data_IF_104273647325
#
_entry.id   IF_104273647325
#
_cell.length_a   1.000
_cell.length_b   1.000
_cell.length_c   1.000
_cell.angle_alpha   90.00
_cell.angle_beta   90.00
_cell.angle_gamma   90.00
#
_symmetry.space_group_name_H-M   'P 1'
#
loop_
_entity.id
_entity.type
_entity.pdbx_description
1 polymer ?
#
# COMPACT_ATOMS: atom_id res chain seq x y z
N UNK A 1 -42.73 30.42 -0.32
CA UNK A 1 -42.05 29.41 -1.29
C UNK A 1 -40.72 30.48 -1.25
N UNK A 2 -39.34 29.63 -1.30
CA UNK A 2 -39.10 28.64 -2.19
C UNK A 2 -38.01 29.45 -3.10
N UNK A 3 -37.46 29.07 -3.46
CA UNK A 3 -35.69 27.65 -2.92
C UNK A 3 -34.54 28.87 -2.94
N UNK A 4 -33.99 27.81 -2.30
CA UNK A 4 -32.41 28.14 -2.22
C UNK A 4 -31.82 27.26 -3.03
N UNK A 5 -30.60 27.42 -3.94
CA UNK A 5 -29.61 26.60 -4.38
C UNK A 5 -28.63 26.92 -5.88
N UNK A 6 -27.68 28.05 -5.36
CA UNK A 6 -26.65 28.05 -5.96
C UNK A 6 -25.18 28.66 -4.95
N UNK A 7 -25.47 28.05 -3.91
CA UNK A 7 -24.16 29.29 -2.98
C UNK A 7 -22.74 27.71 -2.22
N UNK A 8 -23.21 26.80 -3.07
CA UNK A 8 -22.34 25.49 -2.37
C UNK A 8 -21.76 24.65 -3.44
N UNK A 9 -21.31 25.76 -4.68
CA UNK A 9 -20.30 24.83 -5.64
C UNK A 9 -19.65 25.47 -5.91
N UNK A 10 -19.28 26.73 -5.59
CA UNK A 10 -17.66 28.07 -5.69
C UNK A 10 -16.79 27.59 -4.69
N UNK A 11 -17.66 26.81 -3.91
CA UNK A 11 -16.67 26.23 -2.39
C UNK A 11 -15.55 25.41 -3.38
N UNK A 12 -15.83 23.97 -3.76
CA UNK A 12 -15.70 23.13 -4.44
C UNK A 12 -14.85 22.96 -5.18
N UNK A 13 -15.20 23.54 -6.36
CA UNK A 13 -14.18 23.92 -7.47
C UNK A 13 -13.08 25.18 -7.38
N UNK A 14 -13.22 25.92 -6.00
CA UNK A 14 -11.93 26.89 -5.72
C UNK A 14 -11.20 25.94 -4.71
N UNK A 15 -11.53 25.07 -3.79
CA UNK A 15 -10.20 24.45 -3.86
C UNK A 15 -9.37 23.29 -3.81
N UNK A 16 -9.85 23.38 -5.55
CA UNK A 16 -9.15 22.21 -6.19
C UNK A 16 -8.20 23.17 -7.22
N UNK A 17 -8.58 24.72 -7.22
CA UNK A 17 -7.69 25.38 -7.67
C UNK A 17 -6.19 25.96 -6.86
N UNK A 18 -6.59 25.76 -5.41
CA UNK A 18 -5.40 25.96 -4.53
C UNK A 18 -4.14 24.67 -4.19
N UNK A 19 -4.56 23.39 -4.71
CA UNK A 19 -3.77 22.47 -4.56
C UNK A 19 -2.21 22.05 -5.11
N UNK A 20 -2.11 22.59 -6.23
CA UNK A 20 -0.86 22.90 -6.83
C UNK A 20 -0.17 23.45 -6.83
N UNK A 21 -0.35 25.19 -6.40
CA UNK A 21 0.51 26.41 -6.21
C UNK A 21 1.01 26.78 -4.69
N UNK A 22 0.68 26.07 -3.93
CA UNK A 22 1.44 26.20 -2.76
C UNK A 22 1.98 25.35 -2.02
N UNK A 23 3.08 25.00 -1.71
CA UNK A 23 3.57 23.91 -1.28
C UNK A 23 2.98 23.34 -0.34
N UNK A 24 1.94 22.29 0.09
CA UNK A 24 0.80 22.28 1.58
C UNK A 24 1.09 21.26 2.20
N UNK A 25 1.99 20.56 1.34
CA UNK A 25 2.44 19.36 2.60
C UNK A 25 2.89 19.37 4.07
N UNK A 26 3.86 20.48 4.29
CA UNK A 26 3.94 20.59 5.62
C UNK A 26 2.98 21.56 6.49
N UNK A 27 2.12 22.13 6.02
CA UNK A 27 1.14 23.01 6.55
C UNK A 27 -0.11 22.01 6.96
N UNK A 28 -0.63 21.23 6.08
CA UNK A 28 -1.78 20.57 5.73
C UNK A 28 -1.11 19.08 6.81
N UNK A 29 -0.04 18.80 6.75
CA UNK A 29 0.11 17.53 7.49
C UNK A 29 0.73 18.45 9.30
N UNK A 30 0.89 19.21 9.41
CA UNK A 30 1.30 19.84 10.87
C UNK A 30 -0.24 20.12 11.13
N UNK A 31 -1.75 20.56 10.73
CA UNK A 31 -2.79 20.71 10.77
C UNK A 31 -3.56 19.36 11.45
N UNK A 32 -3.08 18.09 10.53
CA UNK A 32 -3.94 16.70 10.26
C UNK A 32 -3.11 15.99 11.11
N UNK A 33 -1.74 16.62 11.77
CA UNK A 33 -0.82 15.66 12.78
C UNK A 33 -1.62 16.46 14.07
N UNK A 34 -1.63 17.81 14.38
CA UNK A 34 -2.51 18.25 15.36
C UNK A 34 -3.40 17.76 15.84
N UNK A 35 -4.54 17.67 15.22
CA UNK A 35 -5.37 17.63 15.35
C UNK A 35 -5.97 15.62 15.40
N UNK A 36 -5.59 15.34 14.54
CA UNK A 36 -5.41 13.63 14.62
C UNK A 36 -4.65 12.84 14.70
N UNK A 37 -3.45 13.28 15.51
CA UNK A 37 -2.66 12.48 15.74
C UNK A 37 -2.65 10.95 16.94
N UNK A 38 -3.75 11.25 17.89
CA UNK A 38 -4.56 10.38 18.48
C UNK A 38 -4.32 9.02 17.56
N UNK A 39 -5.43 8.91 16.83
CA UNK A 39 -6.24 8.32 15.53
C UNK A 39 -4.93 7.39 14.72
N UNK A 40 -3.67 8.55 14.50
CA UNK A 40 -2.67 7.88 13.78
C UNK A 40 -1.73 7.08 14.54
N UNK A 41 -1.54 7.36 16.04
CA UNK A 41 -0.81 6.71 16.74
C UNK A 41 -1.56 5.54 17.29
N UNK A 42 -2.74 5.44 17.09
CA UNK A 42 -3.55 4.21 17.30
C UNK A 42 -3.26 3.46 16.38
N UNK A 43 -3.60 3.81 15.11
CA UNK A 43 -3.61 2.68 13.71
C UNK A 43 -2.05 2.37 13.50
N UNK A 44 -1.24 2.90 13.69
CA UNK A 44 0.66 2.80 13.70
C UNK A 44 1.05 1.92 14.61
N UNK A 45 -0.07 2.19 15.91
CA UNK A 45 0.10 1.37 17.06
C UNK A 45 -0.86 -0.23 17.07
N UNK A 46 -1.63 -0.21 16.34
CA UNK A 46 -2.49 -1.95 15.81
C UNK A 46 -1.74 -2.69 15.05
N UNK A 47 -1.33 -1.70 14.20
CA UNK A 47 -0.42 -2.81 12.91
C UNK A 47 1.32 -2.58 14.14
N UNK A 48 1.68 -2.06 14.31
CA UNK A 48 2.85 -2.95 15.35
C UNK A 48 2.50 -3.63 16.33
N UNK A 49 1.38 -3.81 17.16
CA UNK A 49 1.12 -4.32 17.48
C UNK A 49 0.54 -5.86 17.41
N UNK A 50 0.02 -5.93 16.31
CA UNK A 50 0.05 -7.17 15.20
C UNK A 50 0.97 -7.38 14.86
N UNK A 51 2.27 -6.86 14.33
CA UNK A 51 3.45 -7.11 14.09
C UNK A 51 4.22 -8.26 14.95
N UNK A 52 4.24 -7.40 16.05
CA UNK A 52 4.92 -8.04 17.77
C UNK A 52 4.00 -8.98 17.91
N UNK A 53 2.59 -9.59 18.04
CA UNK A 53 1.88 -10.61 18.04
C UNK A 53 1.96 -12.10 17.29
N UNK A 54 2.69 -11.00 15.56
CA UNK A 54 3.08 -12.51 14.71
C UNK A 54 4.39 -12.77 14.92
N UNK A 55 5.69 -11.80 15.24
CA UNK A 55 6.31 -12.32 15.97
C UNK A 55 6.54 -13.40 17.30
N UNK A 56 5.96 -12.96 18.16
CA UNK A 56 5.35 -13.77 19.61
C UNK A 56 5.09 -15.16 18.67
N UNK A 57 4.21 -15.29 18.29
CA UNK A 57 3.61 -16.63 17.54
C UNK A 57 4.60 -17.50 16.68
N UNK A 58 5.20 -16.79 15.84
CA UNK A 58 6.46 -17.57 15.41
C UNK A 58 7.30 -17.91 16.32
N UNK A 59 7.57 -17.31 17.14
CA UNK A 59 8.87 -17.75 17.93
C UNK A 59 8.44 -18.91 18.76
N UNK A 60 6.96 -18.66 19.18
CA UNK A 60 6.51 -19.89 20.35
C UNK A 60 6.09 -21.05 19.44
N UNK A 61 5.78 -21.07 17.80
CA UNK A 61 5.95 -22.09 16.91
C UNK A 61 7.30 -22.85 16.90
N UNK A 62 8.53 -21.96 17.04
CA UNK A 62 9.68 -22.63 16.69
C UNK A 62 10.00 -23.12 17.88
N UNK A 63 9.67 -22.66 19.15
CA UNK A 63 9.92 -23.35 20.71
C UNK A 63 9.27 -25.08 20.56
N UNK A 64 7.91 -24.99 20.06
CA UNK A 64 7.32 -26.20 20.31
C UNK A 64 7.56 -27.14 19.15
N UNK A 65 8.45 -26.55 17.97
CA UNK A 65 9.07 -27.39 16.89
C UNK A 65 10.15 -28.05 17.38
N UNK A 66 10.66 -27.50 18.51
CA UNK A 66 11.93 -27.51 19.51
C UNK A 66 11.80 -28.93 20.04
N UNK A 67 10.48 -28.76 20.74
CA UNK A 67 10.01 -29.84 21.91
C UNK A 67 9.71 -31.25 21.77
N UNK A 68 9.46 -31.17 20.36
CA UNK A 68 8.77 -32.39 19.76
C UNK A 68 6.86 -32.94 20.12
N UNK A 69 6.51 -31.88 21.09
CA UNK A 69 4.90 -31.46 21.47
C UNK A 69 4.06 -30.92 20.70
N UNK A 70 3.32 -31.24 20.03
CA UNK A 70 2.46 -30.78 19.43
C UNK A 70 2.46 -30.13 18.06
N UNK A 71 0.82 -29.86 17.54
CA UNK A 71 0.52 -29.89 16.39
C UNK A 71 1.10 -28.41 15.71
N UNK A 72 2.22 -28.56 14.97
CA UNK A 72 3.04 -27.68 14.12
C UNK A 72 2.61 -27.16 13.17
N UNK A 73 1.18 -26.93 12.79
CA UNK A 73 -0.50 -26.60 12.04
C UNK A 73 -0.68 -25.42 12.34
N UNK A 74 -1.29 -25.50 13.46
CA UNK A 74 -1.91 -24.31 14.13
C UNK A 74 -1.25 -23.26 14.35
N UNK A 75 -0.26 -23.35 14.99
CA UNK A 75 0.45 -22.51 15.05
C UNK A 75 1.03 -21.64 13.50
N UNK A 76 1.24 -22.37 12.53
CA UNK A 76 1.34 -21.94 11.04
C UNK A 76 -0.15 -21.15 11.06
N UNK A 77 -1.18 -21.39 10.51
CA UNK A 77 -2.31 -20.94 10.34
C UNK A 77 -2.08 -19.77 11.31
N UNK A 78 -2.61 -19.53 12.79
CA UNK A 78 -2.74 -18.34 13.30
C UNK A 78 -1.22 -17.25 13.09
N UNK A 79 -0.07 -17.31 12.76
CA UNK A 79 1.21 -16.60 12.10
C UNK A 79 0.60 -15.94 10.93
N UNK A 80 -0.52 -16.95 10.06
CA UNK A 80 -0.93 -16.89 8.73
C UNK A 80 -1.62 -15.19 8.97
N UNK A 81 -2.68 -15.60 9.70
CA UNK A 81 -4.01 -14.67 9.94
C UNK A 81 -3.60 -13.68 10.96
N UNK A 82 -2.67 -13.83 11.59
CA UNK A 82 -1.86 -11.99 12.33
C UNK A 82 -1.22 -11.64 11.05
N UNK A 83 -0.32 -12.01 10.30
CA UNK A 83 0.49 -11.87 9.06
C UNK A 83 -0.37 -10.92 8.08
N UNK A 84 -2.08 -11.40 7.67
CA UNK A 84 -2.38 -11.25 7.02
C UNK A 84 -3.40 -9.92 7.50
N UNK A 85 -3.76 -9.83 8.88
CA UNK A 85 -4.23 -8.92 10.11
C UNK A 85 -3.10 -7.74 9.56
N UNK A 86 -1.63 -8.04 10.05
CA UNK A 86 -0.92 -7.00 9.81
C UNK A 86 -0.98 -5.92 8.82
N UNK A 87 -0.90 -6.67 7.12
CA UNK A 87 -0.67 -6.13 5.86
C UNK A 87 -1.96 -5.73 5.70
N UNK A 88 -2.80 -5.83 6.21
CA UNK A 88 -4.48 -4.89 6.39
C UNK A 88 -4.75 -4.17 6.85
N UNK A 89 -4.07 -3.88 8.13
CA UNK A 89 -4.19 -2.75 8.82
C UNK A 89 -3.50 -1.45 8.72
N UNK A 90 -1.81 -2.31 7.47
CA UNK A 90 -1.12 -1.24 7.27
C UNK A 90 -1.23 -0.79 6.07
N UNK A 91 -2.32 -1.43 5.00
CA UNK A 91 -2.96 -0.86 3.64
C UNK A 91 -4.15 0.00 4.08
N UNK A 92 -5.01 -0.30 5.26
CA UNK A 92 -5.55 0.64 5.66
C UNK A 92 -5.10 1.75 5.80
N UNK A 93 -4.24 2.16 7.38
CA UNK A 93 -3.29 2.69 7.73
C UNK A 93 -3.10 4.17 6.96
N UNK A 94 -2.49 3.90 5.43
CA UNK A 94 -1.68 4.34 4.86
C UNK A 94 -3.06 4.60 3.23
N UNK A 95 -3.97 4.17 3.17
CA UNK A 95 -4.83 4.87 1.95
C UNK A 95 -5.77 5.87 3.18
N UNK A 96 -6.08 6.13 4.47
CA UNK A 96 -6.76 6.92 5.23
C UNK A 96 -5.61 8.03 5.08
N UNK A 97 -3.99 7.14 5.28
CA UNK A 97 -3.44 9.02 5.24
C UNK A 97 -3.44 9.83 3.25
N UNK A 98 -3.37 8.83 2.49
CA UNK A 98 -3.34 9.43 1.48
C UNK A 98 -4.74 10.63 0.87
N UNK A 99 -5.34 9.43 1.39
CA UNK A 99 -6.74 10.58 1.47
C UNK A 99 -7.47 11.70 2.20
N UNK A 100 -6.81 11.68 3.85
CA UNK A 100 -6.61 12.63 4.24
C UNK A 100 -5.84 13.83 4.42
N UNK A 101 -4.63 13.46 3.00
CA UNK A 101 -3.65 14.24 2.72
C UNK A 101 -4.54 15.28 1.30
N UNK A 102 -5.03 14.27 0.61
CA UNK A 102 -6.28 14.91 -0.62
C UNK A 102 -6.76 15.65 -0.05
N UNK A 103 -8.28 15.65 0.75
CA UNK A 103 -9.29 16.02 1.00
C UNK A 103 -9.39 17.13 2.27
N UNK A 104 -7.97 17.22 2.73
CA UNK A 104 -7.86 18.13 4.24
C UNK A 104 -8.92 17.56 5.38
N UNK A 105 -9.38 16.50 5.36
CA UNK A 105 -10.46 16.33 6.05
C UNK A 105 -9.80 15.63 7.25
N UNK A 106 -10.10 15.92 8.31
CA UNK A 106 -9.77 14.66 9.77
C UNK A 106 -10.21 13.87 9.34
N UNK A 107 -8.70 13.00 10.35
CA UNK A 107 -8.19 11.43 9.61
C UNK A 107 -8.99 10.45 10.07
N UNK A 108 -10.22 10.90 11.15
CA UNK A 108 -11.52 9.72 11.57
C UNK A 108 -12.24 9.68 10.47
N UNK A 109 -12.55 10.70 9.77
CA UNK A 109 -13.44 11.12 8.84
C UNK A 109 -12.71 10.49 7.68
N UNK A 110 -11.54 10.78 6.95
CA UNK A 110 -10.82 10.39 6.58
C UNK A 110 -10.88 8.90 6.02
N UNK A 111 -10.36 7.98 7.46
CA UNK A 111 -10.21 6.60 7.54
C UNK A 111 -12.23 6.05 6.98
N UNK A 112 -13.25 6.74 8.54
CA UNK A 112 -14.69 6.26 8.18
C UNK A 112 -14.58 6.23 6.29
N UNK A 113 -14.84 7.16 5.59
CA UNK A 113 -14.80 7.23 4.11
C UNK A 113 -13.99 6.05 3.17
N UNK A 114 -12.94 6.04 3.51
CA UNK A 114 -11.73 5.11 3.00
C UNK A 114 -12.44 3.63 3.40
N UNK A 115 -13.08 3.47 4.83
CA UNK A 115 -13.33 2.05 4.79
C UNK A 115 -14.89 1.94 3.91
N UNK A 116 -15.87 3.23 3.71
CA UNK A 116 -17.10 3.35 3.33
C UNK A 116 -16.45 2.80 1.77
N UNK A 117 -15.57 3.35 0.81
CA UNK A 117 -15.33 3.30 -0.13
C UNK A 117 -14.72 1.70 -0.47
N UNK A 118 -13.67 1.13 0.56
CA UNK A 118 -13.80 -0.40 0.31
C UNK A 118 -14.82 -1.40 0.61
N UNK A 119 -15.56 -1.06 0.98
CA UNK A 119 -16.71 -2.19 1.04
C UNK A 119 -17.54 -1.65 0.02
N UNK A 120 -18.24 -0.43 -0.41
CA UNK A 120 -18.45 -0.33 -1.73
C UNK A 120 -17.89 -1.30 -3.07
N UNK A 121 -16.67 -0.85 -2.73
CA UNK A 121 -15.87 -0.93 -4.31
C UNK A 121 -15.08 -2.89 -3.81
N UNK A 122 -14.69 -3.00 -2.87
CA UNK A 122 -14.35 -4.79 -2.26
C UNK A 122 -12.98 -4.69 -2.18
N UNK A 123 -12.57 -5.76 -1.40
CA UNK A 123 -11.40 -5.56 -0.76
C UNK A 123 -10.29 -6.43 -1.67
N UNK A 124 -10.72 -6.34 -2.79
CA UNK A 124 -9.47 -6.88 -4.57
C UNK A 124 -8.94 -5.81 -4.63
N UNK A 125 -8.99 -4.30 -4.30
CA UNK A 125 -8.13 -3.41 -4.11
C UNK A 125 -6.96 -3.59 -2.88
N UNK A 126 -7.36 -4.44 -1.97
CA UNK A 126 -5.80 -4.21 -0.98
C UNK A 126 -5.37 -5.82 -1.45
N UNK A 127 -6.07 -6.67 -1.73
CA UNK A 127 -5.29 -8.26 -1.89
C UNK A 127 -4.24 -7.22 -3.12
N UNK A 128 -4.62 -7.01 -4.29
CA UNK A 128 -3.67 -6.21 -5.23
C UNK A 128 -2.64 -5.85 -4.74
N UNK A 129 -3.08 -4.52 -3.59
CA UNK A 129 -1.95 -4.22 -3.17
C UNK A 129 -0.84 -5.17 -2.36
N UNK A 130 -1.27 -6.34 -1.86
CA UNK A 130 -0.48 -7.32 -0.75
C UNK A 130 0.20 -8.11 -2.14
N UNK A 131 -0.37 -8.40 -3.37
CA UNK A 131 0.78 -9.18 -4.45
C UNK A 131 2.00 -8.23 -5.11
N UNK A 132 0.91 -6.59 -4.93
CA UNK A 132 2.11 -5.42 -5.73
C UNK A 132 3.21 -5.86 -4.63
N UNK A 133 3.31 -5.47 -3.25
CA UNK A 133 4.13 -5.63 -2.21
C UNK A 133 5.26 -6.82 -2.54
N UNK A 134 4.56 -8.20 -2.62
CA UNK A 134 5.48 -9.17 -2.85
C UNK A 134 6.45 -8.80 -4.45
N UNK A 135 5.59 -8.72 -5.81
CA UNK A 135 6.30 -8.22 -6.82
C UNK A 135 7.47 -7.12 -6.81
N UNK A 136 6.92 -6.24 -6.03
CA UNK A 136 7.86 -5.28 -5.82
C UNK A 136 9.25 -5.57 -4.87
N UNK A 137 8.89 -6.49 -4.12
CA UNK A 137 10.35 -7.39 -3.10
C UNK A 137 11.41 -8.57 -3.64
N UNK A 138 10.30 -8.81 -5.37
CA UNK A 138 11.12 -9.98 -5.94
C UNK A 138 12.17 -8.61 -7.22
N UNK A 139 11.26 -8.26 -7.40
CA UNK A 139 12.01 -6.65 -7.73
C UNK A 139 12.80 -6.21 -7.56
N UNK A 140 13.35 -5.98 -6.17
CA UNK A 140 14.47 -5.49 -5.68
C UNK A 140 15.15 -6.55 -5.05
N UNK A 141 14.97 -7.74 -5.42
CA UNK A 141 15.97 -9.04 -5.30
C UNK A 141 17.10 -8.60 -6.32
N UNK A 142 16.42 -8.63 -7.67
CA UNK A 142 17.26 -8.88 -8.87
C UNK A 142 17.98 -7.34 -8.81
N UNK A 143 17.54 -6.40 -8.60
CA UNK A 143 18.66 -5.27 -8.62
C UNK A 143 19.73 -5.64 -7.65
N UNK A 144 19.58 -5.97 -6.51
CA UNK A 144 21.07 -6.23 -5.60
C UNK A 144 21.48 -7.27 -6.02
N UNK A 145 21.06 -7.83 -6.86
CA UNK A 145 22.10 -8.78 -7.44
C UNK A 145 22.94 -8.44 -8.71
N UNK A 146 22.14 -7.60 -9.01
CA UNK A 146 22.98 -6.64 -10.36
C UNK A 146 23.81 -5.72 -9.55
N UNK A 147 23.39 -5.43 -8.19
CA UNK A 147 24.40 -4.57 -7.52
C UNK A 147 25.54 -5.12 -6.79
N UNK A 148 25.13 -6.49 -6.73
CA UNK A 148 26.38 -7.14 -6.12
C UNK A 148 27.35 -7.83 -7.32
N UNK A 149 26.66 -8.16 -8.50
CA UNK A 149 27.25 -8.53 -9.80
C UNK A 149 28.14 -7.08 -10.03
N UNK A 150 28.10 -6.03 -10.10
CA UNK A 150 28.83 -4.98 -10.82
C UNK A 150 30.12 -4.55 -9.65
N UNK A 151 29.57 -4.93 -8.37
CA UNK A 151 30.43 -4.56 -7.36
C UNK A 151 31.61 -5.15 -7.09
N UNK A 152 31.21 -6.71 -7.46
CA UNK A 152 32.49 -7.96 -7.78
C UNK A 152 33.00 -7.56 -9.23
N UNK A 153 32.30 -7.46 -10.15
CA UNK A 153 33.12 -7.11 -11.32
C UNK A 153 34.28 -6.04 -11.38
N UNK A 154 34.01 -4.79 -10.85
CA UNK A 154 34.70 -3.67 -10.19
C UNK A 154 36.11 -4.01 -9.58
N UNK A 155 35.90 -4.95 -8.40
CA UNK A 155 36.87 -5.02 -7.66
C UNK A 155 37.98 -6.43 -8.48
N UNK A 156 37.20 -6.91 -9.43
CA UNK A 156 38.34 -7.65 -10.41
C UNK A 156 39.49 -7.00 -11.39
N UNK A 157 38.30 -6.25 -12.17
CA UNK A 157 39.18 -5.66 -12.74
C UNK A 157 40.12 -4.53 -12.50
N UNK A 158 40.23 -4.29 -11.59
CA UNK A 158 40.94 -3.36 -10.52
C UNK A 158 41.89 -4.24 -9.86
N UNK A 159 42.14 -5.59 -9.92
CA UNK A 159 42.92 -6.34 -8.82
C UNK A 159 43.27 -6.31 -7.60
N UNK A 160 41.71 -5.51 -7.06
CA UNK A 160 41.73 -5.69 -5.51
C UNK A 160 41.56 -6.95 -4.94
N UNK A 161 42.69 -7.17 -3.75
CA UNK A 161 42.66 -8.42 -3.02
C UNK A 161 41.47 -8.79 -2.80
N UNK A 162 41.30 -10.14 -2.24
CA UNK A 162 39.76 -10.83 -2.16
C UNK A 162 39.25 -10.36 -1.07
N UNK A 163 39.41 -9.96 0.08
CA UNK A 163 38.66 -9.49 0.98
C UNK A 163 38.27 -7.93 0.57
N UNK A 164 38.37 -7.19 -0.09
CA UNK A 164 38.42 -6.13 -0.82
C UNK A 164 36.72 -6.35 -1.96
N UNK A 165 37.36 -7.42 -2.90
CA UNK A 165 36.71 -8.09 -3.56
C UNK A 165 34.84 -8.45 -2.76
N UNK A 166 34.96 -9.25 -2.01
CA UNK A 166 33.90 -9.22 -0.78
C UNK A 166 33.25 -8.52 -0.47
N UNK A 167 33.91 -7.24 0.02
CA UNK A 167 33.69 -5.99 0.56
C UNK A 167 32.57 -5.07 -0.47
N UNK A 168 32.68 -5.00 -1.38
CA UNK A 168 32.70 -3.91 -2.98
C UNK A 168 31.07 -4.59 -3.09
N UNK A 169 31.37 -5.94 -3.18
CA UNK A 169 30.02 -6.67 -3.60
C UNK A 169 29.04 -6.89 -2.58
N UNK A 170 29.05 -6.90 -1.34
CA UNK A 170 28.32 -6.68 -0.10
C UNK A 170 27.68 -5.22 -0.47
N UNK A 171 28.59 -4.04 -0.38
CA UNK A 171 28.21 -2.94 -0.27
C UNK A 171 27.33 -2.46 -1.95
N UNK A 172 27.66 -3.10 -2.78
CA UNK A 172 27.08 -2.78 -3.90
C UNK A 172 25.14 -3.65 -3.44
N UNK A 173 25.46 -4.60 -3.20
CA UNK A 173 23.91 -5.50 -2.83
C UNK A 173 23.35 -4.20 -1.96
N UNK A 174 23.97 -3.82 -0.79
CA UNK A 174 22.76 -2.98 0.37
C UNK A 174 22.45 -1.78 -0.71
N UNK A 175 23.55 -1.00 -1.23
CA UNK A 175 22.99 0.03 -1.88
C UNK A 175 22.12 0.08 -2.98
N UNK A 176 22.21 -1.05 -3.94
CA UNK A 176 21.19 -1.34 -4.86
C UNK A 176 20.32 -1.95 -4.32
N UNK A 177 20.20 -2.52 -3.01
CA UNK A 177 18.67 -2.79 -2.77
C UNK A 177 17.96 -1.81 -1.97
N UNK A 178 18.90 -1.05 -1.57
CA UNK A 178 18.28 0.48 -0.67
C UNK A 178 17.75 1.31 -1.62
N UNK A 179 18.11 1.83 -2.58
CA UNK A 179 17.61 2.25 -3.68
C UNK A 179 16.56 1.78 -4.69
N UNK A 180 16.45 0.51 -4.46
CA UNK A 180 15.30 0.11 -5.58
C UNK A 180 13.67 -0.04 -4.67
N UNK A 181 14.52 -0.11 -3.29
CA UNK A 181 13.42 0.22 -2.30
C UNK A 181 12.59 0.91 -2.05
N UNK A 182 13.30 2.74 -2.24
CA UNK A 182 12.66 3.54 -2.43
C UNK A 182 12.35 4.09 -3.09
N UNK A 183 12.64 4.20 -4.49
CA UNK A 183 11.62 3.93 -5.48
C UNK A 183 10.40 3.19 -5.54
N UNK A 184 10.40 1.82 -5.17
CA UNK A 184 9.17 0.86 -5.25
C UNK A 184 8.07 1.55 -4.40
N UNK A 185 8.59 2.18 -3.09
CA UNK A 185 7.82 2.39 -2.32
C UNK A 185 7.23 3.86 -2.55
N UNK A 186 8.08 5.00 -3.22
CA UNK A 186 7.03 6.01 -3.94
C UNK A 186 6.11 5.88 -5.26
N UNK A 187 6.43 4.57 -5.60
CA UNK A 187 5.57 4.12 -7.07
C UNK A 187 4.39 3.96 -6.23
N UNK A 188 4.51 2.71 -5.45
CA UNK A 188 3.56 2.71 -4.65
C UNK A 188 2.23 3.39 -3.60
N UNK A 189 3.00 4.53 -3.08
CA UNK A 189 2.45 5.73 -2.94
C UNK A 189 1.54 6.24 -4.10
N UNK A 190 2.50 6.18 -5.20
CA UNK A 190 1.68 7.30 -6.03
C UNK A 190 0.64 6.52 -6.53
N UNK A 191 0.32 5.14 -7.13
CA UNK A 191 -0.51 4.38 -7.12
C UNK A 191 -1.73 4.22 -6.70
N UNK A 192 -1.73 4.57 -4.95
CA UNK A 192 -2.61 4.48 -3.69
C UNK A 192 -3.30 6.02 -4.20
N UNK A 193 -2.74 6.71 -4.57
CA UNK A 193 -3.26 8.10 -4.47
C UNK A 193 -3.63 8.69 -5.84
N UNK A 194 -3.68 7.76 -6.88
CA UNK A 194 -4.01 8.00 -8.40
C UNK A 194 -5.25 7.54 -8.07
N UNK A 195 -5.31 6.49 -7.94
CA UNK A 195 -6.47 5.49 -7.45
C UNK A 195 -7.76 6.19 -6.64
N UNK A 196 -7.03 6.45 -5.48
CA UNK A 196 -7.94 7.44 -4.68
C UNK A 196 -8.71 8.50 -5.44
N UNK A 197 -7.77 9.69 -6.12
CA UNK A 197 -8.42 10.53 -6.69
C UNK A 197 -9.24 10.48 -8.25
N UNK A 198 -9.41 8.54 -8.83
CA UNK A 198 -10.30 7.55 -9.80
C UNK A 198 -11.21 7.60 -9.11
N UNK A 199 -11.19 7.63 -7.80
CA UNK A 199 -12.17 6.86 -6.64
C UNK A 199 -12.97 8.31 -6.28
N UNK A 200 -12.86 9.55 -6.10
CA UNK A 200 -13.51 10.74 -5.63
C UNK A 200 -14.11 11.01 -6.77
N UNK A 201 -13.73 11.63 -7.62
CA UNK A 201 -13.86 11.97 -9.11
C UNK A 201 -13.55 11.71 -10.35
N UNK A 202 -14.12 10.64 -11.14
CA UNK A 202 -13.78 10.34 -12.21
C UNK A 202 -14.21 10.97 -13.40
N UNK A 203 -15.20 12.17 -13.08
CA UNK A 203 -15.68 13.17 -14.22
C UNK A 203 -14.22 14.25 -14.37
N UNK A 204 -13.87 14.49 -13.30
CA UNK A 204 -12.37 15.46 -13.41
C UNK A 204 -11.26 14.93 -14.23
N UNK A 205 -11.27 13.56 -13.79
CA UNK A 205 -10.03 12.95 -14.66
C UNK A 205 -10.29 12.35 -16.28
N UNK A 206 -11.68 12.59 -16.37
CA UNK A 206 -12.22 12.23 -18.01
C UNK A 206 -11.73 13.45 -18.85
N UNK A 207 -12.07 14.43 -18.27
CA UNK A 207 -12.29 16.45 -18.62
C UNK A 207 -10.56 16.38 -18.98
N UNK A 208 -9.57 16.20 -18.14
CA UNK A 208 -8.43 16.86 -18.00
C UNK A 208 -7.42 15.63 -18.94
N UNK A 209 -8.09 14.25 -19.01
CA UNK A 209 -6.74 13.31 -19.52
C UNK A 209 -8.13 12.11 -20.16
N UNK A 210 -8.58 12.81 -20.99
CA UNK A 210 -9.46 11.22 -21.80
C UNK A 210 -8.54 10.18 -22.10
N UNK A 211 -8.10 10.11 -22.76
CA UNK A 211 -6.50 8.58 -23.28
C UNK A 211 -6.30 7.80 -22.28
N UNK A 212 -5.73 8.00 -20.74
CA UNK A 212 -5.43 7.73 -19.78
C UNK A 212 -6.22 7.02 -18.87
N UNK A 213 -7.92 8.12 -18.96
CA UNK A 213 -8.87 7.21 -18.32
C UNK A 213 -9.96 6.07 -19.08
N UNK A 214 -9.62 5.82 -20.31
CA UNK A 214 -10.03 4.61 -20.90
C UNK A 214 -9.26 3.43 -20.68
N UNK A 215 -8.05 3.83 -20.39
CA UNK A 215 -7.02 2.26 -19.88
C UNK A 215 -7.24 1.88 -18.59
N UNK A 216 -7.61 3.13 -17.65
CA UNK A 216 -8.27 2.49 -16.30
C UNK A 216 -9.55 2.23 -15.87
N UNK A 217 -10.49 2.85 -16.99
CA UNK A 217 -11.86 1.93 -16.62
C UNK A 217 -12.11 0.92 -17.34
N UNK A 218 -10.87 0.38 -18.51
CA UNK A 218 -11.21 -0.78 -19.04
C UNK A 218 -10.65 -1.51 -18.10
N UNK A 219 -9.19 -1.64 -17.59
CA UNK A 219 -8.74 -2.20 -16.33
C UNK A 219 -9.54 -2.51 -15.29
N UNK A 220 -10.32 -1.47 -14.80
CA UNK A 220 -11.42 -1.47 -13.79
C UNK A 220 -12.38 -2.05 -14.02
N UNK A 221 -13.00 -2.52 -15.04
CA UNK A 221 -14.08 -2.89 -15.45
C UNK A 221 -13.72 -4.80 -15.76
N UNK A 222 -12.30 -4.97 -16.11
CA UNK A 222 -12.01 -5.80 -16.38
C UNK A 222 -11.56 -6.89 -14.39
N UNK A 223 -11.31 -6.40 -13.76
CA UNK A 223 -11.12 -6.65 -12.69
C UNK A 223 -12.50 -6.62 -11.28
N UNK A 224 -13.62 -5.96 -11.93
CA UNK A 224 -14.64 -5.83 -11.40
C UNK A 224 -15.72 -7.31 -12.05
N UNK A 225 -15.33 -7.41 -13.74
CA UNK A 225 -15.86 -8.51 -13.93
C UNK A 225 -15.61 -9.67 -13.49
N UNK A 226 -14.10 -10.28 -13.62
CA UNK A 226 -13.52 -11.09 -12.52
C UNK A 226 -14.16 -11.08 -11.36
N UNK A 227 -14.49 -10.67 -10.16
CA UNK A 227 -14.61 -10.26 -8.83
C UNK A 227 -16.08 -11.03 -8.61
N UNK A 228 -16.68 -10.66 -9.57
CA UNK A 228 -17.75 -11.23 -9.62
C UNK A 228 -17.93 -12.82 -10.35
N UNK A 229 -17.35 -13.32 -11.21
CA UNK A 229 -17.04 -14.42 -11.62
C UNK A 229 -16.51 -15.03 -10.17
N UNK A 230 -15.62 -14.57 -9.63
CA UNK A 230 -15.32 -15.48 -8.43
C UNK A 230 -16.09 -15.63 -7.40
N UNK A 231 -17.18 -14.52 -7.41
CA UNK A 231 -18.50 -14.04 -5.78
C UNK A 231 -19.31 -15.45 -6.46
N UNK A 232 -19.04 -16.14 -7.73
CA UNK A 232 -20.69 -16.71 -8.50
C UNK A 232 -19.99 -18.20 -8.08
N UNK A 233 -18.84 -18.39 -7.47
CA UNK A 233 -18.28 -19.92 -7.61
C UNK A 233 -17.85 -19.97 -6.14
N UNK A 234 -19.13 -20.52 -5.09
CA UNK A 234 -18.83 -21.10 -3.53
C UNK A 234 -19.40 -22.94 -4.24
N UNK A 235 -18.56 -23.68 -4.22
CA UNK A 235 -19.03 -25.27 -4.70
C UNK A 235 -19.92 -25.74 -5.39
N UNK A 236 -19.65 -26.93 -6.30
CA UNK A 236 -20.28 -27.41 -6.80
C UNK A 236 -21.73 -27.46 -6.99
N UNK A 237 -22.32 -26.98 -7.54
CA UNK A 237 -24.00 -27.88 -7.90
C UNK A 237 -24.43 -27.01 -8.77
N UNK A 238 -24.56 -28.03 -9.81
CA UNK A 238 -25.54 -28.15 -11.12
C UNK A 238 -26.94 -27.06 -10.43
N UNK A 239 -27.49 -26.74 -11.15
CA UNK A 239 -28.60 -26.99 -12.43
C UNK A 239 -29.34 -26.09 -12.81
N UNK A 240 -29.81 -25.71 -14.48
CA UNK A 240 -30.69 -25.22 -15.24
C UNK A 240 -30.88 -24.06 -15.42
#
# INVERSE_FOLDING_TARGET
>A
GGGGGISGTWGLSAWWRKWWLTSPAGASLRRALTTSFGSLCLGALLVAAAGVARTLAEQAARRTRRAGVGSSSLWRIVSGVLGCLESLLSVFTRYALVYAALTGTSLTTAGAETVALFRRRGWSAIVNDDLTTVALRAGCAVVAVVGMASGFAYARTMELGSTYEAFLSVCGFFIGFGVCSILMTVIDSAVATVFLCFAEDPQSLRSNHPGYYGHLLASWQQCCSDSDAAAILPEGTVVV
#
